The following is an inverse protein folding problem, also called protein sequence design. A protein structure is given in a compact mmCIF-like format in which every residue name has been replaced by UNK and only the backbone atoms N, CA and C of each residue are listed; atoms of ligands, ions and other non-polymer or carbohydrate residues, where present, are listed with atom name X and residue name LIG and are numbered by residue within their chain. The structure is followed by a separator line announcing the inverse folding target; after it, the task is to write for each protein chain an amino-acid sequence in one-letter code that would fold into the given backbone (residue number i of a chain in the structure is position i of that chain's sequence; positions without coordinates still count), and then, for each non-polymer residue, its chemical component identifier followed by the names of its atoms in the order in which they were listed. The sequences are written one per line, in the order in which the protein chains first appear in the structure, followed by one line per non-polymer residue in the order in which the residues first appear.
data_IF_483123057207
#
_entry.id   IF_483123057207
#
_cell.length_a   1.000
_cell.length_b   1.000
_cell.length_c   1.000
_cell.angle_alpha   90.00
_cell.angle_beta   90.00
_cell.angle_gamma   90.00
#
_symmetry.space_group_name_H-M   'P 1'
#
loop_
_entity.id
_entity.type
_entity.pdbx_description
1 polymer ?
#
# COMPACT_ATOMS: atom_id res chain seq x y z
N UNK A 1 22.71 22.78 -0.66
CA UNK A 1 21.28 22.63 0.12
C UNK A 1 21.47 21.33 0.92
N UNK A 2 20.75 21.87 2.21
CA UNK A 2 20.65 20.90 3.65
C UNK A 2 20.02 20.00 3.00
N UNK A 3 19.16 19.49 2.02
CA UNK A 3 18.27 18.55 2.05
C UNK A 3 16.65 18.65 2.47
N UNK A 4 16.43 19.40 3.80
CA UNK A 4 15.57 19.83 4.75
C UNK A 4 14.64 20.48 3.78
N UNK A 5 13.32 19.70 4.23
CA UNK A 5 12.34 20.13 3.72
C UNK A 5 11.32 20.95 4.72
N UNK A 6 10.81 21.98 4.38
CA UNK A 6 10.15 22.71 5.05
C UNK A 6 8.90 23.22 4.54
N UNK A 7 7.57 23.15 5.46
CA UNK A 7 6.08 23.24 5.43
C UNK A 7 5.56 24.25 6.69
N UNK A 8 4.84 24.89 6.21
CA UNK A 8 4.15 25.23 7.21
C UNK A 8 2.72 23.80 7.87
N UNK A 9 2.80 24.19 8.81
CA UNK A 9 1.81 23.42 9.75
C UNK A 9 -0.08 23.92 9.03
N UNK A 10 -0.36 23.00 9.03
CA UNK A 10 -2.20 23.14 7.99
C UNK A 10 -2.84 22.17 8.82
N UNK A 11 -4.43 22.25 8.25
CA UNK A 11 -5.72 21.85 8.71
C UNK A 11 -5.38 20.99 7.41
N UNK A 12 -6.17 20.01 7.23
CA UNK A 12 -7.05 19.51 6.22
C UNK A 12 -8.27 19.20 6.36
N UNK A 13 -9.35 19.83 5.18
CA UNK A 13 -10.55 19.17 5.56
C UNK A 13 -11.34 18.96 4.34
N UNK A 14 -12.05 17.74 4.32
CA UNK A 14 -12.77 16.90 3.29
C UNK A 14 -13.69 17.46 2.94
N UNK A 15 -14.39 18.34 2.15
CA UNK A 15 -15.49 19.38 1.28
C UNK A 15 -15.75 18.27 0.20
N UNK A 16 -14.77 17.35 -0.43
CA UNK A 16 -15.72 16.87 -1.62
C UNK A 16 -15.38 15.22 -1.55
N UNK A 17 -15.74 14.29 -2.22
CA UNK A 17 -14.90 13.15 -2.86
C UNK A 17 -13.73 13.75 -3.40
N UNK A 18 -13.27 12.44 -3.90
CA UNK A 18 -11.72 13.03 -4.75
C UNK A 18 -10.35 13.94 -4.33
N UNK A 19 -9.25 13.72 -4.69
CA UNK A 19 -7.93 14.25 -4.99
C UNK A 19 -8.15 16.51 -4.26
N UNK A 20 -9.34 16.60 -5.49
CA UNK A 20 -9.55 18.15 -5.30
C UNK A 20 -10.48 18.35 -3.98
N UNK A 21 -11.14 17.30 -3.52
CA UNK A 21 -11.83 17.21 -2.47
C UNK A 21 -11.36 18.23 -0.99
N UNK A 22 -10.57 18.66 -0.94
CA UNK A 22 -9.68 19.08 0.25
C UNK A 22 -9.33 20.61 0.55
N UNK A 23 -9.94 21.19 1.73
CA UNK A 23 -9.57 22.30 1.88
C UNK A 23 -8.11 22.63 3.00
N UNK A 24 -7.44 23.21 2.54
CA UNK A 24 -6.22 23.49 3.08
C UNK A 24 -5.90 24.65 3.68
N UNK A 25 -5.86 25.17 4.89
CA UNK A 25 -5.69 25.77 5.87
C UNK A 25 -3.91 25.90 6.38
N UNK A 26 -3.65 26.94 5.72
CA UNK A 26 -1.85 26.68 6.39
C UNK A 26 -1.69 28.12 7.14
N UNK A 27 -2.10 28.95 7.73
CA UNK A 27 -2.91 30.21 8.54
C UNK A 27 -2.14 30.07 10.11
N UNK A 28 -1.28 31.14 10.42
CA UNK A 28 -0.55 30.70 11.69
C UNK A 28 -1.17 30.17 13.06
N UNK A 29 -2.72 30.18 13.06
CA UNK A 29 -3.10 29.59 14.14
C UNK A 29 -3.37 28.36 14.20
N UNK A 30 -2.78 27.38 12.99
CA UNK A 30 -2.57 26.21 12.73
C UNK A 30 -1.65 25.91 14.18
N UNK A 31 -2.24 24.73 14.79
CA UNK A 31 -1.44 24.02 16.21
C UNK A 31 -0.33 23.52 15.45
N UNK A 32 0.76 22.96 16.02
CA UNK A 32 1.55 21.08 15.30
C UNK A 32 0.61 20.29 16.01
N UNK A 33 -0.12 20.62 17.30
CA UNK A 33 -0.93 19.46 17.37
C UNK A 33 -1.93 18.85 16.49
N UNK A 34 -2.42 20.14 15.78
CA UNK A 34 -3.21 19.95 14.72
C UNK A 34 -3.27 19.30 13.73
N UNK A 35 -1.92 19.86 12.75
CA UNK A 35 -0.78 19.42 11.90
C UNK A 35 -0.87 17.81 12.23
N UNK A 36 0.06 17.72 13.72
CA UNK A 36 0.31 15.90 14.02
C UNK A 36 -1.22 14.89 13.66
N UNK A 37 -2.24 15.88 13.82
CA UNK A 37 -3.70 15.12 14.29
C UNK A 37 -4.16 14.55 13.10
N UNK A 38 -4.02 14.93 11.82
CA UNK A 38 -4.42 14.65 10.47
C UNK A 38 -3.34 13.97 9.83
N UNK A 39 -2.28 13.07 10.71
CA UNK A 39 -1.23 12.17 9.64
C UNK A 39 -1.50 10.63 10.22
N UNK A 40 -1.21 10.39 8.81
CA UNK A 40 -1.36 8.37 8.52
C UNK A 40 -1.86 7.45 10.05
N UNK A 41 -0.43 7.74 10.44
CA UNK A 41 -0.24 6.75 11.52
C UNK A 41 0.43 7.28 12.95
N UNK A 42 0.42 6.89 14.28
CA UNK A 42 0.76 7.72 15.39
C UNK A 42 2.60 7.97 15.05
N UNK A 43 2.98 6.75 14.54
CA UNK A 43 4.45 6.48 14.29
C UNK A 43 5.01 7.71 13.83
N UNK A 44 4.24 8.44 12.37
CA UNK A 44 4.68 9.72 12.11
C UNK A 44 3.79 10.97 12.39
N UNK A 45 3.22 11.09 13.72
CA UNK A 45 2.96 11.96 14.15
C UNK A 45 3.26 12.39 15.42
N UNK A 46 5.13 12.25 15.65
CA UNK A 46 6.02 12.72 16.27
C UNK A 46 7.04 13.73 15.58
N UNK A 47 6.93 14.74 16.93
CA UNK A 47 7.76 16.35 16.25
C UNK A 47 8.51 16.79 17.07
N UNK A 48 9.83 16.83 16.77
CA UNK A 48 11.23 17.44 17.97
C UNK A 48 11.50 18.65 17.93
N UNK A 49 10.67 19.66 19.01
CA UNK A 49 11.36 20.79 18.76
C UNK A 49 12.60 21.31 18.62
N UNK A 50 12.66 22.82 18.70
CA UNK A 50 14.41 23.31 18.65
C UNK A 50 15.21 22.98 19.91
N UNK A 51 14.87 22.65 21.04
CA UNK A 51 15.34 22.26 21.85
C UNK A 51 15.52 20.43 22.31
N UNK A 52 15.39 19.56 21.46
CA UNK A 52 15.16 18.22 21.01
C UNK A 52 14.62 17.70 22.08
N UNK A 53 13.21 18.30 22.48
CA UNK A 53 12.37 17.34 23.32
C UNK A 53 11.10 16.75 22.30
N UNK A 54 10.71 15.91 22.31
CA UNK A 54 10.04 14.74 21.75
C UNK A 54 8.10 15.62 21.70
N UNK A 55 7.23 15.79 20.88
CA UNK A 55 6.33 16.30 21.21
C UNK A 55 5.56 15.04 20.50
N UNK A 56 4.85 14.42 20.94
CA UNK A 56 4.40 13.05 20.73
C UNK A 56 2.53 13.15 21.06
N UNK A 57 1.87 13.88 20.99
CA UNK A 57 0.60 13.79 21.31
C UNK A 57 -0.68 12.57 21.57
N UNK A 58 0.18 11.62 20.36
CA UNK A 58 -0.46 11.01 19.93
C UNK A 58 0.07 8.94 20.16
N UNK A 59 0.82 9.00 20.99
CA UNK A 59 1.64 8.01 21.88
C UNK A 59 2.23 6.83 20.75
N UNK A 60 3.21 8.07 19.92
CA UNK A 60 3.93 7.04 18.51
C UNK A 60 4.76 6.26 19.31
N UNK A 61 5.68 7.16 20.15
CA UNK A 61 6.90 5.88 20.86
C UNK A 61 6.20 4.68 21.31
N UNK A 62 5.25 4.85 22.01
CA UNK A 62 4.76 3.76 22.45
C UNK A 62 4.85 2.74 21.34
N UNK A 63 4.11 3.31 20.54
CA UNK A 63 3.65 2.27 19.42
C UNK A 63 4.67 1.86 18.48
N UNK A 64 5.74 2.93 18.54
CA UNK A 64 7.03 2.24 18.03
C UNK A 64 7.73 0.92 19.08
N UNK A 65 7.50 1.20 19.97
CA UNK A 65 8.20 0.50 21.16
C UNK A 65 7.48 -1.05 21.12
N UNK A 66 5.91 -1.08 20.88
CA UNK A 66 5.12 -1.75 20.37
C UNK A 66 5.17 -2.36 19.01
N UNK A 67 5.68 -1.70 18.47
CA UNK A 67 5.63 -2.08 16.78
C UNK A 67 4.33 -2.54 16.11
N UNK A 68 4.04 -1.61 16.47
CA UNK A 68 2.38 -1.21 15.86
C UNK A 68 1.98 -0.06 15.05
N UNK A 69 1.25 -0.74 14.13
CA UNK A 69 1.21 0.42 13.00
C UNK A 69 -0.41 0.84 13.31
N UNK A 70 -0.11 2.12 14.06
CA UNK A 70 -2.02 2.51 14.18
C UNK A 70 -2.21 3.82 14.05
N UNK A 71 -3.48 3.73 13.07
CA UNK A 71 -4.06 5.40 12.87
C UNK A 71 -3.88 6.61 13.83
N UNK A 72 -3.56 7.27 13.59
CA UNK A 72 -3.79 8.50 13.90
C UNK A 72 -5.07 9.57 15.01
N UNK A 73 -6.43 8.73 13.97
CA UNK A 73 -7.49 10.14 14.29
C UNK A 73 -8.43 9.44 13.33
N UNK A 74 -9.93 10.17 14.12
CA UNK A 74 -10.56 9.62 12.54
C UNK A 74 -10.57 9.98 11.43
N UNK A 75 -9.77 11.06 11.12
CA UNK A 75 -9.31 11.58 10.16
C UNK A 75 -8.87 10.84 9.12
N UNK A 76 -7.98 9.87 9.73
CA UNK A 76 -7.70 8.51 8.88
C UNK A 76 -8.49 8.55 7.35
N UNK A 77 -10.42 8.12 7.52
CA UNK A 77 -11.25 7.53 6.44
C UNK A 77 -11.13 9.22 6.00
N UNK A 78 -10.57 10.04 5.60
CA UNK A 78 -10.95 11.52 4.88
C UNK A 78 -9.92 10.75 3.43
N UNK A 79 -8.82 10.44 3.56
CA UNK A 79 -7.88 10.27 2.71
C UNK A 79 -7.90 8.58 2.29
N UNK A 80 -8.55 7.55 1.44
CA UNK A 80 -8.80 6.47 0.74
C UNK A 80 -7.24 6.62 0.52
N UNK A 81 -5.77 7.00 0.46
CA UNK A 81 -4.48 6.43 -0.16
C UNK A 81 -4.01 6.79 1.37
N UNK A 82 -4.50 6.52 2.42
CA UNK A 82 -3.62 6.45 3.29
C UNK A 82 -3.84 4.45 3.54
N UNK A 83 -4.94 3.92 2.71
CA UNK A 83 -4.67 2.37 3.25
C UNK A 83 -3.34 2.14 2.16
N UNK A 84 -3.18 2.61 1.21
CA UNK A 84 -2.24 1.89 0.57
C UNK A 84 -0.51 3.05 1.42
N UNK A 85 -1.14 3.74 1.88
CA UNK A 85 0.40 3.91 2.97
C UNK A 85 0.67 3.48 4.17
N UNK A 86 -0.03 3.12 4.58
CA UNK A 86 -0.30 1.87 5.82
C UNK A 86 0.19 0.56 5.50
N UNK A 87 -0.51 -0.37 4.07
CA UNK A 87 0.37 -1.33 3.38
C UNK A 87 1.92 -0.99 2.97
N UNK A 88 2.06 0.15 2.21
CA UNK A 88 3.66 0.49 2.54
C UNK A 88 4.58 0.06 3.68
N UNK A 89 4.04 1.09 4.64
CA UNK A 89 4.92 1.21 6.07
C UNK A 89 4.73 -0.21 6.36
N UNK A 90 3.94 -1.17 6.08
CA UNK A 90 3.94 -2.91 6.72
C UNK A 90 5.13 -3.29 6.32
N UNK A 91 5.09 -3.28 4.50
CA UNK A 91 6.14 -3.58 3.68
C UNK A 91 7.38 -2.86 4.38
N UNK A 92 7.75 -1.93 4.96
CA UNK A 92 8.52 -1.18 5.00
C UNK A 92 9.54 -1.85 6.62
N UNK A 93 8.74 -2.17 7.23
CA UNK A 93 8.87 -2.66 8.51
C UNK A 93 8.12 -4.09 9.33
N UNK A 94 8.18 -4.61 8.14
CA UNK A 94 7.95 -6.38 8.08
C UNK A 94 9.01 -6.79 9.10
N UNK A 95 10.15 -6.78 8.65
CA UNK A 95 11.34 -6.91 9.33
C UNK A 95 11.60 -6.96 10.58
N UNK A 96 11.21 -5.79 11.00
CA UNK A 96 11.20 -5.27 12.40
C UNK A 96 10.23 -5.93 13.27
N UNK A 97 9.56 -6.37 12.66
CA UNK A 97 8.25 -7.13 13.27
C UNK A 97 6.89 -6.02 13.43
N UNK A 98 6.59 -4.70 13.34
CA UNK A 98 5.54 -4.35 12.83
C UNK A 98 4.12 -4.78 12.41
N UNK A 99 3.10 -4.43 13.38
CA UNK A 99 1.65 -5.31 12.67
C UNK A 99 0.78 -4.17 12.98
N UNK A 100 -0.26 -3.86 12.15
CA UNK A 100 -1.54 -3.22 11.81
C UNK A 100 -2.47 -3.48 13.42
N UNK A 101 -2.49 -2.27 13.81
CA UNK A 101 -3.46 -2.41 14.69
C UNK A 101 -4.88 -2.80 14.49
N UNK A 102 -5.29 -3.62 15.03
CA UNK A 102 -6.96 -4.07 15.09
C UNK A 102 -7.19 -3.09 14.16
N UNK A 103 -7.62 -2.47 14.76
CA UNK A 103 -8.75 -0.94 14.46
C UNK A 103 -8.53 -0.23 13.09
N UNK A 104 -7.26 -0.32 13.23
CA UNK A 104 -7.24 0.25 11.93
C UNK A 104 -6.95 -0.18 10.54
N UNK A 105 -6.69 -1.79 10.49
CA UNK A 105 -7.71 -2.36 9.62
C UNK A 105 -8.95 -2.56 9.63
N UNK A 106 -9.69 -2.61 10.79
CA UNK A 106 -10.76 -2.15 10.44
C UNK A 106 -11.60 -0.97 9.51
N UNK A 107 -10.65 0.01 10.17
CA UNK A 107 -11.16 1.12 9.03
C UNK A 107 -10.55 1.44 7.54
N UNK A 108 -9.39 0.71 7.82
CA UNK A 108 -9.03 0.06 5.95
C UNK A 108 -9.99 -0.61 5.19
N UNK A 109 -10.69 -1.57 5.72
CA UNK A 109 -12.02 -2.35 5.88
C UNK A 109 -13.41 -1.35 4.99
N UNK A 110 -13.12 -0.96 5.91
CA UNK A 110 -14.43 0.33 5.78
C UNK A 110 -13.77 1.06 4.69
N UNK A 111 -13.19 1.72 4.49
CA UNK A 111 -12.50 2.50 3.82
C UNK A 111 -12.94 1.67 1.85
N UNK A 112 -12.55 0.43 2.19
CA UNK A 112 -12.05 -0.55 0.98
C UNK A 112 -13.74 -1.24 0.47
N UNK A 113 -14.85 -0.85 1.68
CA UNK A 113 -15.91 -0.92 1.24
C UNK A 113 -16.48 0.13 1.17
N UNK A 114 -16.60 1.17 1.35
CA UNK A 114 -17.06 2.48 0.72
C UNK A 114 -16.93 3.02 -0.77
N UNK A 115 -16.05 2.42 -1.39
CA UNK A 115 -16.01 2.90 -3.09
C UNK A 115 -15.31 3.81 -3.21
N UNK A 116 -14.63 4.50 -2.51
CA UNK A 116 -13.74 5.83 -1.72
C UNK A 116 -12.15 4.92 -2.63
N UNK A 117 -11.73 4.05 -2.74
CA UNK A 117 -10.57 3.71 -3.43
C UNK A 117 -10.75 3.47 -4.95
N UNK A 118 -11.78 3.62 -5.44
CA UNK A 118 -12.11 3.79 -6.95
C UNK A 118 -11.94 5.41 -7.45
N UNK A 119 -11.54 6.18 -6.58
CA UNK A 119 -11.12 7.86 -6.52
C UNK A 119 -9.82 8.36 -6.44
N UNK A 120 -9.30 7.23 -6.12
CA UNK A 120 -7.40 7.52 -6.47
C UNK A 120 -7.41 7.56 -7.70
N UNK A 121 -6.50 9.03 -8.00
CA UNK A 121 -6.24 9.29 -9.06
C UNK A 121 -4.46 8.19 -9.30
N UNK A 122 -4.77 7.53 -10.84
CA UNK A 122 -3.58 6.51 -10.95
C UNK A 122 -2.43 6.65 -10.69
N UNK A 123 -1.85 7.90 -10.83
CA UNK A 123 -0.27 8.53 -10.32
C UNK A 123 -0.08 8.39 -8.60
N UNK A 124 -1.30 8.55 -8.00
CA UNK A 124 -1.02 8.52 -6.44
C UNK A 124 -1.02 7.37 -6.20
N UNK A 125 -1.55 6.07 -6.53
CA UNK A 125 -1.42 4.85 -6.89
C UNK A 125 -0.02 4.01 -7.29
N UNK A 126 -0.06 4.50 -8.10
CA UNK A 126 1.61 4.45 -8.69
C UNK A 126 2.52 4.68 -7.63
N UNK A 127 2.99 5.80 -7.52
CA UNK A 127 3.73 6.34 -6.37
C UNK A 127 3.86 5.70 -4.98
N UNK A 128 2.69 5.34 -4.32
CA UNK A 128 3.03 4.61 -3.50
C UNK A 128 3.04 2.81 -3.81
N UNK A 129 2.52 2.71 -4.86
CA UNK A 129 3.43 1.08 -5.63
C UNK A 129 4.80 1.20 -5.54
N UNK A 130 5.10 2.02 -6.67
CA UNK A 130 6.83 2.01 -6.91
C UNK A 130 7.50 2.22 -5.28
N UNK A 131 6.98 2.92 -4.22
CA UNK A 131 7.78 3.09 -3.09
C UNK A 131 7.19 1.75 -2.32
N UNK A 132 6.29 0.91 -2.34
CA UNK A 132 6.38 -0.51 -1.62
C UNK A 132 7.49 -1.45 -2.43
N UNK A 133 7.11 -1.33 -3.92
CA UNK A 133 8.03 -2.26 -4.31
C UNK A 133 9.86 -2.21 -4.10
N UNK A 134 10.27 -0.93 -4.15
CA UNK A 134 11.03 -0.43 -3.23
C UNK A 134 11.59 -0.69 -1.67
N UNK A 135 10.70 -1.19 -0.73
CA UNK A 135 10.78 -1.57 0.82
C UNK A 135 11.23 -3.16 0.45
N UNK A 136 11.71 -3.32 1.94
CA UNK A 136 12.19 -4.83 2.26
C UNK A 136 11.70 -5.94 2.07
N UNK A 137 10.26 -5.91 2.06
CA UNK A 137 8.97 -6.97 1.89
C UNK A 137 7.88 -6.39 1.22
N UNK A 138 8.17 -6.34 -0.45
CA UNK A 138 7.07 -5.28 -1.10
C UNK A 138 6.02 -6.75 -0.94
N UNK A 139 6.18 -7.97 -0.89
CA UNK A 139 4.76 -8.84 -1.13
C UNK A 139 4.18 -8.48 0.72
N UNK A 140 4.57 -7.49 1.32
CA UNK A 140 3.37 -7.41 2.05
C UNK A 140 2.40 -6.42 2.09
N UNK A 141 2.81 -5.52 0.66
CA UNK A 141 2.22 -4.57 0.96
C UNK A 141 0.54 -4.81 0.31
N UNK A 142 0.95 -6.20 -0.70
CA UNK A 142 0.07 -6.50 -1.09
C UNK A 142 -1.19 -8.00 -0.25
N UNK A 143 0.08 -8.00 0.48
CA UNK A 143 -0.77 -9.19 1.84
C UNK A 143 -2.04 -8.06 2.68
N UNK A 144 -1.24 -6.86 2.52
CA UNK A 144 -2.72 -5.84 3.38
C UNK A 144 -3.07 -5.39 3.06
N UNK A 145 -3.41 -5.23 1.74
CA UNK A 145 -3.90 -4.80 0.64
C UNK A 145 -4.84 -5.81 0.33
N UNK A 146 -4.79 -7.31 0.15
CA UNK A 146 -5.56 -8.24 0.63
C UNK A 146 -6.51 -8.45 1.78
N UNK A 147 -5.79 -8.33 2.81
CA UNK A 147 -6.52 -8.42 4.10
C UNK A 147 -7.22 -7.63 4.43
N UNK A 148 -7.46 -6.34 3.82
CA UNK A 148 -8.12 -5.07 4.02
C UNK A 148 -9.22 -4.97 2.54
N UNK A 149 -9.85 -5.59 1.93
CA UNK A 149 -10.25 -6.11 0.71
C UNK A 149 -9.33 -4.92 -0.64
N UNK A 150 -8.80 -4.36 -0.52
CA UNK A 150 -8.33 -3.25 -1.34
C UNK A 150 -7.65 -3.74 -2.47
N UNK A 151 -7.07 -4.57 -2.46
CA UNK A 151 -6.24 -5.32 -3.62
C UNK A 151 -7.50 -5.33 -5.18
N UNK A 152 -8.86 -6.19 -4.68
CA UNK A 152 -9.33 -6.21 -5.86
C UNK A 152 -10.03 -4.66 -6.61
N UNK A 153 -10.04 -3.42 -5.52
CA UNK A 153 -10.05 -2.40 -6.29
C UNK A 153 -9.37 -1.30 -6.78
N UNK A 154 -7.78 -1.83 -6.60
CA UNK A 154 -6.55 -1.09 -6.55
C UNK A 154 -6.24 -2.03 -7.72
N UNK A 155 -5.71 -3.77 -7.54
CA UNK A 155 -4.90 -4.84 -8.45
C UNK A 155 -5.95 -5.63 -9.04
N UNK A 156 -7.18 -5.51 -9.50
CA UNK A 156 -8.03 -6.46 -9.44
C UNK A 156 -7.33 -7.60 -10.68
N UNK A 157 -6.44 -7.29 -11.59
CA UNK A 157 -5.41 -8.25 -12.37
C UNK A 157 -4.74 -8.96 -11.43
N UNK A 158 -4.47 -8.54 -10.33
CA UNK A 158 -3.84 -9.49 -9.39
C UNK A 158 -4.41 -10.27 -8.47
N UNK A 159 -5.51 -9.71 -8.23
CA UNK A 159 -6.34 -10.32 -7.92
C UNK A 159 -6.93 -11.57 -8.16
N UNK A 160 -6.72 -11.35 -9.88
CA UNK A 160 -7.59 -12.26 -10.03
C UNK A 160 -6.81 -14.10 -10.62
N UNK A 161 -5.52 -13.63 -9.92
CA UNK A 161 -4.29 -14.57 -9.72
C UNK A 161 -4.65 -15.40 -8.08
N UNK A 162 -5.47 -15.15 -7.66
CA UNK A 162 -6.33 -15.92 -6.44
C UNK A 162 -7.03 -17.20 -6.49
N UNK A 163 -6.79 -18.36 -6.14
CA UNK A 163 -7.54 -19.77 -6.66
C UNK A 163 -7.02 -19.83 -7.96
N UNK A 164 -6.21 -19.40 -8.74
CA UNK A 164 -5.45 -20.00 -10.14
C UNK A 164 -4.63 -21.36 -9.92
N UNK A 165 -4.89 -22.55 -9.96
CA UNK A 165 -3.79 -23.44 -10.02
C UNK A 165 -2.73 -23.47 -10.39
N UNK A 166 -1.83 -23.92 -10.16
CA UNK A 166 -0.33 -24.27 -10.42
C UNK A 166 0.17 -26.11 -10.63
N UNK A 167 1.02 -26.60 -11.25
CA UNK A 167 1.50 -27.86 -10.92
C UNK A 167 2.46 -27.95 -10.06
N UNK A 168 1.97 -28.56 -9.19
CA UNK A 168 2.47 -28.90 -7.81
C UNK A 168 4.28 -29.58 -8.10
N UNK A 169 4.52 -29.89 -8.97
CA UNK A 169 5.58 -30.68 -9.33
C UNK A 169 6.63 -29.60 -8.99
N UNK A 170 6.18 -28.09 -9.78
CA UNK A 170 6.95 -27.28 -9.93
C UNK A 170 6.87 -25.87 -9.39
N UNK A 171 5.30 -26.07 -8.83
CA UNK A 171 4.83 -24.52 -7.45
C UNK A 171 4.27 -25.68 -6.87
N UNK A 172 4.62 -25.87 -5.47
CA UNK A 172 4.14 -26.77 -4.55
C UNK A 172 3.36 -25.90 -3.89
N UNK A 173 3.41 -24.00 -3.41
CA UNK A 173 2.62 -22.98 -3.00
C UNK A 173 0.90 -23.45 -3.84
N UNK A 174 1.26 -24.01 -5.01
CA UNK A 174 -0.25 -24.18 -5.35
C UNK A 174 -1.02 -23.25 -5.96
N UNK A 175 -0.83 -22.50 -5.66
CA UNK A 175 -1.89 -20.89 -6.04
C UNK A 175 -0.93 -19.84 -6.81
N UNK A 176 -1.40 -19.36 -7.72
CA UNK A 176 -0.94 -18.10 -8.85
C UNK A 176 -0.38 -16.92 -8.35
N UNK A 177 -0.98 -16.83 -7.24
CA UNK A 177 -1.63 -15.30 -6.28
C UNK A 177 -0.23 -15.43 -4.98
N UNK A 178 -0.01 -16.52 -5.00
CA UNK A 178 0.62 -17.40 -3.47
C UNK A 178 2.16 -17.48 -4.17
N UNK A 179 2.38 -18.10 -5.65
CA UNK A 179 3.51 -17.79 -6.09
C UNK A 179 3.98 -15.87 -6.84
N UNK A 180 3.64 -15.61 -7.22
CA UNK A 180 3.50 -13.88 -7.12
C UNK A 180 4.25 -13.48 -6.31
N UNK A 181 3.51 -13.38 -5.09
CA UNK A 181 4.23 -13.15 -3.86
C UNK A 181 5.59 -13.86 -3.56
N UNK A 182 5.82 -14.84 -3.79
CA UNK A 182 7.34 -15.48 -3.28
C UNK A 182 8.05 -15.05 -4.55
N UNK A 183 7.96 -14.81 -5.56
CA UNK A 183 8.42 -14.31 -6.94
C UNK A 183 9.30 -13.16 -6.53
N UNK A 184 7.94 -11.81 -6.28
CA UNK A 184 8.59 -10.78 -5.64
C UNK A 184 9.03 -10.67 -4.65
N UNK A 185 9.28 -11.30 -3.28
CA UNK A 185 10.21 -11.80 -2.15
C UNK A 185 11.74 -12.13 -2.68
N UNK A 186 11.79 -13.05 -3.79
CA UNK A 186 12.85 -13.28 -3.93
C UNK A 186 13.35 -12.10 -4.92
N UNK A 187 12.94 -11.97 -5.60
CA UNK A 187 12.84 -10.32 -6.56
C UNK A 187 13.61 -9.31 -5.88
N UNK A 188 13.13 -9.07 -4.73
CA UNK A 188 13.31 -8.15 -3.68
C UNK A 188 15.22 -8.50 -2.69
N UNK A 189 15.17 -9.84 -3.00
CA UNK A 189 16.70 -10.15 -2.13
C UNK A 189 17.96 -10.21 -3.12
N UNK A 190 17.24 -10.41 -4.37
CA UNK A 190 18.18 -10.25 -5.29
C UNK A 190 18.24 -9.00 -5.87
N UNK A 191 17.66 -7.79 -5.85
CA UNK A 191 18.04 -6.88 -6.36
C UNK A 191 17.33 -5.35 -6.03
N UNK A 192 17.49 -4.67 -5.73
CA UNK A 192 17.16 -2.76 -5.23
C UNK A 192 15.90 -2.54 -6.44
N UNK A 193 16.16 -2.60 -7.78
CA UNK A 193 15.88 -2.13 -8.79
C UNK A 193 14.32 -2.12 -9.26
N UNK A 194 13.87 -1.77 -9.21
CA UNK A 194 12.01 -1.46 -8.62
C UNK A 194 11.32 -1.63 -10.27
N UNK A 195 12.28 -1.58 -11.55
CA UNK A 195 11.39 -2.49 -12.78
C UNK A 195 11.58 -3.74 -13.16
N UNK A 196 12.53 -4.44 -12.07
CA UNK A 196 12.75 -5.74 -12.11
C UNK A 196 11.88 -6.65 -11.31
N UNK A 197 11.91 -5.78 -9.92
CA UNK A 197 10.96 -6.24 -9.12
C UNK A 197 9.01 -5.68 -9.93
N UNK A 198 8.66 -4.96 -10.15
CA UNK A 198 7.41 -4.78 -11.33
C UNK A 198 7.18 -5.96 -12.36
N UNK A 199 8.51 -6.36 -12.66
CA UNK A 199 8.39 -7.70 -13.72
C UNK A 199 7.86 -9.01 -13.62
N UNK A 200 8.63 -9.05 -11.83
CA UNK A 200 8.31 -10.33 -11.09
C UNK A 200 6.77 -10.33 -10.49
N UNK A 201 5.58 -9.13 -10.49
CA UNK A 201 4.84 -8.94 -10.42
C UNK A 201 4.36 -9.37 -11.57
N UNK A 202 4.07 -8.75 -12.20
CA UNK A 202 3.18 -8.75 -14.04
C UNK A 202 3.77 -10.30 -14.33
N UNK A 203 4.59 -10.61 -14.40
CA UNK A 203 5.15 -11.99 -14.90
C UNK A 203 4.19 -13.36 -15.30
N UNK A 204 3.79 -13.31 -14.23
CA UNK A 204 1.99 -14.13 -14.32
C UNK A 204 0.65 -13.91 -14.62
N UNK A 205 0.53 -13.15 -14.69
CA UNK A 205 -0.74 -12.21 -14.69
C UNK A 205 -1.93 -12.89 -15.55
N UNK A 206 -1.42 -13.60 -17.16
CA UNK A 206 -2.11 -13.97 -17.82
C UNK A 206 -2.00 -15.11 -17.43
N UNK A 207 -2.10 -15.67 -16.32
CA UNK A 207 -2.55 -17.64 -16.01
C UNK A 207 -3.98 -17.07 -15.69
N UNK A 208 -4.49 -16.22 -15.20
CA UNK A 208 -5.74 -15.87 -15.18
C UNK A 208 -6.79 -15.89 -16.10
N UNK A 209 -6.11 -15.55 -17.70
CA UNK A 209 -6.87 -15.89 -18.22
C UNK A 209 -7.27 -16.96 -19.00
N UNK A 210 -6.33 -17.84 -18.56
CA UNK A 210 -6.31 -19.46 -19.11
C UNK A 210 -7.60 -20.40 -18.78
N UNK A 211 -8.29 -20.61 -19.83
CA UNK A 211 -9.47 -21.74 -19.51
C UNK A 211 -8.96 -22.53 -18.31
N UNK A 212 -10.01 -22.90 -18.05
CA UNK A 212 -9.62 -23.98 -16.53
C UNK A 212 -9.58 -25.29 -17.31
N UNK A 213 -9.83 -26.01 -18.35
CA UNK A 213 -9.79 -26.80 -19.10
C UNK A 213 -8.14 -27.03 -19.37
N UNK A 214 -7.88 -25.80 -19.33
CA UNK A 214 -6.01 -25.62 -19.77
C UNK A 214 -5.34 -25.64 -18.18
N UNK A 215 -6.02 -26.03 -17.39
CA UNK A 215 -5.12 -25.95 -16.02
C UNK A 215 -4.74 -27.28 -15.45
N UNK A 216 -3.38 -27.21 -14.71
CA UNK A 216 -2.87 -26.27 -14.23
C UNK A 216 -1.15 -25.85 -15.22
N UNK A 217 -1.75 -26.16 -16.52
CA UNK A 217 -0.60 -26.21 -17.58
C UNK A 217 -0.52 -24.81 -17.95
N UNK A 218 -1.74 -23.91 -18.02
CA UNK A 218 -1.54 -22.40 -18.19
C UNK A 218 -0.73 -22.00 -19.79
N UNK A 219 -1.07 -22.76 -20.83
CA UNK A 219 -0.73 -22.69 -21.95
C UNK A 219 -0.31 -21.54 -22.63
N UNK A 220 0.44 -20.83 -23.35
CA UNK A 220 1.19 -19.21 -24.07
C UNK A 220 0.75 -18.00 -22.88
N UNK A 221 0.33 -18.90 -21.11
CA UNK A 221 -0.19 -17.60 -20.43
C UNK A 221 0.55 -16.53 -20.56
N UNK A 222 2.06 -16.22 -20.70
CA UNK A 222 2.98 -15.42 -21.24
C UNK A 222 2.46 -14.05 -22.46
N UNK A 223 2.10 -14.84 -23.57
CA UNK A 223 1.20 -14.28 -24.45
C UNK A 223 -0.09 -13.65 -24.08
N UNK A 224 -0.93 -14.51 -23.00
CA UNK A 224 -2.20 -13.66 -22.46
C UNK A 224 -2.01 -12.41 -22.04
N UNK A 225 -1.05 -12.63 -21.04
CA UNK A 225 -0.32 -11.56 -20.19
C UNK A 225 0.08 -10.16 -20.66
N UNK A 226 0.26 -10.29 -21.78
CA UNK A 226 0.36 -9.11 -22.20
C UNK A 226 -0.75 -7.85 -22.50
N UNK A 227 -1.54 -8.28 -22.92
CA UNK A 227 -2.71 -7.64 -22.86
C UNK A 227 -3.45 -7.07 -21.42
N UNK A 228 -3.32 -7.93 -20.35
CA UNK A 228 -3.58 -7.50 -18.67
C UNK A 228 -2.43 -6.26 -18.63
N UNK A 229 -0.85 -6.49 -18.90
CA UNK A 229 -0.06 -6.03 -18.25
C UNK A 229 -0.09 -4.06 -19.12
N UNK A 230 -0.62 -4.20 -20.83
CA UNK A 230 -0.57 -3.06 -21.25
C UNK A 230 -1.83 -2.44 -20.54
N UNK A 231 -3.07 -3.05 -20.16
CA UNK A 231 -4.06 -1.89 -19.26
C UNK A 231 -3.92 -1.90 -18.13
N UNK A 232 -2.67 -2.59 -17.49
CA UNK A 232 -2.52 -2.17 -16.01
C UNK A 232 -1.66 -0.59 -16.43
N UNK A 233 -0.42 -0.93 -16.87
CA UNK A 233 0.37 0.59 -17.57
C UNK A 233 -0.64 1.32 -18.27
N UNK A 234 -1.07 1.41 -19.01
CA UNK A 234 -2.11 2.20 -19.55
C UNK A 234 -3.57 3.06 -18.43
N UNK A 235 -3.09 2.46 -17.78
CA UNK A 235 -4.47 3.27 -16.46
C UNK A 235 -3.94 4.81 -16.53
N UNK A 236 -5.42 5.54 -16.61
CA UNK A 236 -4.80 6.80 -16.72
C UNK A 236 -4.92 7.81 -15.51
#
# INVERSE_FOLDING_TARGET
LSGEEYALARRERKIASGYAGFSTDSNRDVTLEEDLSRRDLTINAIARDHEGMLIDPHNGQKDIEQRTLRHVSAAFTEDPLRVLRVARFAARYHSLGFKIAPETLYLMKEISASGELDSLSPERVWQETVSALSETAPAEFFRVLDACSALKHIFPEIAALQGIPQRADFHPEGDAYVHTLMVIEAAASLTSETRVRFSALVHDLGKALTPNNEWPRHIRHEQRGLSVINRLCDRP
#
